data_IF_592652969361
#
_entry.id   IF_592652969361
#
_cell.length_a   1.000
_cell.length_b   1.000
_cell.length_c   1.000
_cell.angle_alpha   90.00
_cell.angle_beta   90.00
_cell.angle_gamma   90.00
#
_symmetry.space_group_name_H-M   'P 1'
#
loop_
_entity.id
_entity.type
_entity.pdbx_description
1 polymer ?
#
# COMPACT_ATOMS: atom_id res chain seq x y z
N UNK A 1 10.19 40.06 -8.94
CA UNK A 1 10.22 39.06 -9.53
C UNK A 1 8.68 38.53 -9.82
N UNK A 2 7.42 38.66 -9.24
CA UNK A 2 6.30 38.72 -9.83
C UNK A 2 5.99 39.56 -11.15
N UNK A 3 6.13 40.70 -11.25
CA UNK A 3 6.61 41.51 -12.93
C UNK A 3 6.79 40.22 -14.49
N UNK A 4 7.78 39.41 -13.78
CA UNK A 4 8.42 39.22 -14.42
C UNK A 4 8.46 37.77 -14.91
N UNK A 5 7.58 37.11 -14.39
CA UNK A 5 6.59 35.76 -14.73
C UNK A 5 6.20 36.03 -16.44
N UNK A 6 5.27 37.10 -16.83
CA UNK A 6 4.72 37.66 -18.17
C UNK A 6 5.45 37.46 -18.82
N UNK A 7 6.75 37.96 -18.68
CA UNK A 7 7.24 38.63 -19.91
C UNK A 7 8.51 37.42 -20.10
N UNK A 8 9.31 36.54 -19.51
CA UNK A 8 10.22 35.57 -19.24
C UNK A 8 9.65 34.66 -20.67
N UNK A 9 8.41 33.86 -21.20
CA UNK A 9 7.89 33.54 -21.88
C UNK A 9 7.76 34.21 -23.44
N UNK A 10 7.73 35.43 -23.16
CA UNK A 10 7.88 36.10 -24.48
C UNK A 10 9.29 37.42 -24.92
N UNK A 11 10.58 36.80 -24.14
CA UNK A 11 11.52 37.65 -23.91
C UNK A 11 12.86 36.48 -23.57
N UNK A 12 13.94 37.07 -24.44
CA UNK A 12 15.37 36.05 -23.93
C UNK A 12 15.79 35.91 -22.46
N UNK A 13 16.16 35.04 -22.07
CA UNK A 13 16.90 35.44 -20.59
C UNK A 13 17.63 36.73 -20.62
N UNK A 14 19.02 36.75 -21.60
CA UNK A 14 19.87 37.53 -21.78
C UNK A 14 18.56 39.12 -21.92
N UNK A 15 17.56 39.38 -22.37
CA UNK A 15 16.68 40.54 -21.80
C UNK A 15 16.15 40.64 -20.87
N UNK A 16 16.09 40.01 -20.22
CA UNK A 16 15.83 40.10 -18.43
C UNK A 16 17.11 40.16 -17.92
N UNK A 17 17.85 39.53 -17.74
CA UNK A 17 19.00 39.92 -16.78
C UNK A 17 19.63 41.18 -17.27
N UNK A 18 19.59 42.24 -18.82
CA UNK A 18 20.19 43.06 -18.80
C UNK A 18 19.14 43.91 -18.09
N UNK A 19 17.87 43.78 -17.83
CA UNK A 19 16.84 44.81 -17.44
C UNK A 19 16.82 44.70 -16.23
N UNK A 20 17.44 43.74 -15.61
CA UNK A 20 17.80 44.13 -14.02
C UNK A 20 19.25 44.60 -13.66
N UNK A 21 20.14 43.95 -14.37
CA UNK A 21 21.84 44.50 -14.14
C UNK A 21 21.75 45.83 -14.93
N UNK A 22 20.84 46.60 -15.58
CA UNK A 22 21.16 48.16 -16.73
C UNK A 22 20.91 48.71 -14.96
N UNK A 23 20.03 48.87 -14.14
CA UNK A 23 19.40 49.81 -13.39
C UNK A 23 20.19 49.65 -12.04
N UNK A 24 20.79 48.41 -11.93
CA UNK A 24 21.73 48.24 -10.61
C UNK A 24 23.57 48.78 -11.14
N UNK A 25 23.62 48.98 -12.41
CA UNK A 25 25.42 49.28 -12.79
C UNK A 25 25.09 50.88 -12.59
N UNK A 26 23.88 51.44 -13.73
CA UNK A 26 23.86 52.83 -13.27
C UNK A 26 23.65 53.51 -11.85
N UNK A 27 23.17 52.83 -10.59
CA UNK A 27 23.52 53.43 -9.52
C UNK A 27 24.88 52.59 -8.88
N UNK A 28 25.46 51.96 -9.44
CA UNK A 28 27.32 51.64 -9.29
C UNK A 28 28.03 53.03 -9.98
N UNK A 29 27.23 53.23 -10.61
CA UNK A 29 28.26 54.15 -11.69
C UNK A 29 27.94 55.80 -11.05
N UNK A 30 26.97 55.63 -10.73
CA UNK A 30 26.36 56.91 -9.90
C UNK A 30 27.01 56.91 -8.55
N UNK A 31 27.32 55.67 -7.63
CA UNK A 31 27.97 56.12 -6.24
C UNK A 31 29.45 55.76 -6.34
N UNK A 32 29.89 55.17 -7.51
CA UNK A 32 31.30 55.90 -8.15
C UNK A 32 31.80 57.10 -8.36
N UNK A 33 30.98 57.89 -8.74
CA UNK A 33 30.75 59.29 -9.63
C UNK A 33 31.17 60.28 -8.59
N UNK A 34 29.47 59.96 -7.27
CA UNK A 34 29.92 60.58 -6.15
C UNK A 34 31.17 60.50 -5.07
N UNK A 35 31.36 59.43 -4.88
CA UNK A 35 33.22 59.26 -4.84
C UNK A 35 34.23 59.66 -5.23
N UNK A 36 34.17 60.63 -6.15
CA UNK A 36 34.98 60.60 -6.90
C UNK A 36 36.17 59.87 -8.01
N UNK A 37 35.58 58.70 -7.90
CA UNK A 37 36.11 57.47 -8.67
C UNK A 37 36.23 57.95 -10.35
N UNK A 38 37.25 57.48 -10.76
CA UNK A 38 37.49 57.44 -12.43
C UNK A 38 36.82 56.31 -12.76
N UNK A 39 35.85 56.67 -14.17
CA UNK A 39 34.91 56.00 -14.64
C UNK A 39 36.23 54.70 -15.27
N UNK A 40 35.22 53.11 -15.51
CA UNK A 40 36.29 52.64 -16.26
C UNK A 40 36.52 53.04 -18.04
N UNK A 41 37.26 52.97 -18.36
CA UNK A 41 38.11 53.57 -19.40
C UNK A 41 38.80 52.57 -19.94
N UNK A 42 38.63 51.91 -21.68
CA UNK A 42 39.57 50.80 -22.27
C UNK A 42 39.03 49.77 -22.02
N UNK A 43 39.27 49.33 -23.61
CA UNK A 43 39.10 48.13 -23.73
C UNK A 43 39.09 46.84 -22.52
N UNK A 44 39.67 46.93 -22.14
CA UNK A 44 40.16 45.46 -20.89
C UNK A 44 39.02 45.79 -20.02
N UNK A 45 38.43 46.87 -19.71
CA UNK A 45 37.16 47.56 -18.30
C UNK A 45 35.36 46.86 -19.22
N UNK A 46 35.76 47.25 -20.02
CA UNK A 46 34.22 46.81 -21.00
C UNK A 46 34.41 45.32 -21.01
N UNK A 47 35.49 44.76 -21.13
CA UNK A 47 35.65 43.03 -21.57
C UNK A 47 35.04 43.07 -20.18
N UNK A 48 35.43 42.74 -19.32
CA UNK A 48 35.73 42.76 -17.93
C UNK A 48 34.26 42.62 -17.44
N UNK A 49 33.43 43.98 -17.82
CA UNK A 49 32.22 44.10 -17.44
C UNK A 49 31.67 43.34 -18.39
N UNK A 50 31.16 42.90 -19.44
CA UNK A 50 30.49 42.64 -20.31
C UNK A 50 30.56 41.00 -20.24
N UNK A 51 32.16 40.31 -19.78
CA UNK A 51 31.88 38.85 -19.36
C UNK A 51 31.43 38.57 -17.83
N UNK A 52 31.45 39.57 -16.88
CA UNK A 52 30.79 39.62 -15.51
C UNK A 52 29.07 40.01 -16.15
N UNK A 53 28.69 39.88 -16.79
CA UNK A 53 26.93 40.25 -17.44
C UNK A 53 27.09 39.00 -18.20
N UNK A 54 27.81 38.28 -19.10
CA UNK A 54 27.60 37.37 -19.16
C UNK A 54 27.06 36.14 -18.68
N UNK A 55 28.21 36.38 -17.50
CA UNK A 55 28.13 35.09 -16.06
C UNK A 55 27.70 34.88 -15.74
N UNK A 56 26.64 35.89 -15.33
CA UNK A 56 25.56 36.50 -13.99
C UNK A 56 24.53 35.94 -14.88
N UNK A 57 24.47 35.98 -16.08
CA UNK A 57 23.30 35.67 -16.89
C UNK A 57 23.14 34.46 -17.24
N UNK A 58 24.19 33.49 -16.98
CA UNK A 58 24.23 32.32 -17.49
C UNK A 58 23.69 31.96 -16.30
N UNK A 59 24.68 31.80 -15.49
CA UNK A 59 24.07 31.16 -13.95
C UNK A 59 22.62 31.46 -13.17
N UNK A 60 21.96 32.57 -13.67
CA UNK A 60 20.51 32.54 -13.23
C UNK A 60 20.28 32.16 -14.06
N UNK A 61 19.90 31.43 -15.27
CA UNK A 61 19.54 30.30 -15.95
C UNK A 61 19.60 29.14 -15.45
N UNK A 62 20.76 28.68 -15.06
CA UNK A 62 21.00 27.82 -14.37
C UNK A 62 20.16 27.58 -13.26
N UNK A 63 20.29 28.74 -12.60
CA UNK A 63 19.17 28.39 -11.12
C UNK A 63 17.95 28.17 -10.92
N UNK A 64 17.33 29.27 -12.33
CA UNK A 64 16.27 29.02 -12.60
C UNK A 64 15.50 27.50 -12.35
N UNK A 65 16.13 27.12 -13.64
CA UNK A 65 16.08 25.69 -14.65
C UNK A 65 15.99 24.42 -13.46
N UNK A 66 17.14 24.73 -13.06
CA UNK A 66 17.60 23.90 -11.73
C UNK A 66 16.47 23.81 -10.43
N UNK A 67 16.16 24.58 -9.84
CA UNK A 67 14.68 25.09 -9.02
C UNK A 67 13.89 24.62 -9.29
N UNK A 68 13.26 24.91 -10.95
CA UNK A 68 11.71 24.15 -11.22
C UNK A 68 12.22 22.69 -11.41
N UNK A 69 13.23 22.24 -11.99
CA UNK A 69 13.23 21.17 -12.31
C UNK A 69 12.97 20.54 -11.08
N UNK A 70 13.45 20.75 -9.73
CA UNK A 70 13.83 20.16 -8.46
C UNK A 70 12.50 20.46 -8.13
N UNK A 71 11.53 21.35 -7.96
CA UNK A 71 10.33 21.34 -7.47
C UNK A 71 8.90 20.56 -8.30
N UNK A 72 9.32 20.67 -9.50
CA UNK A 72 9.00 19.69 -10.01
C UNK A 72 9.00 18.05 -9.90
N UNK A 73 10.26 17.96 -9.82
CA UNK A 73 10.37 16.04 -9.04
C UNK A 73 9.93 16.27 -7.43
N UNK A 74 10.25 16.86 -6.86
CA UNK A 74 9.66 16.95 -5.25
C UNK A 74 7.99 17.20 -5.67
N UNK A 75 7.34 17.88 -6.09
CA UNK A 75 6.17 17.61 -6.67
C UNK A 75 5.65 16.23 -7.14
N UNK A 76 6.25 15.43 -7.83
CA UNK A 76 6.22 13.86 -8.42
C UNK A 76 6.55 13.28 -7.59
N UNK A 77 7.22 13.22 -6.47
CA UNK A 77 7.53 12.32 -5.15
C UNK A 77 6.76 12.43 -4.44
N UNK A 78 6.16 13.64 -3.90
CA UNK A 78 5.26 13.75 -3.20
C UNK A 78 3.72 12.77 -3.83
N UNK A 79 3.27 13.12 -4.28
CA UNK A 79 2.28 12.36 -5.13
C UNK A 79 2.60 10.69 -5.52
N UNK A 80 4.25 10.20 -5.12
CA UNK A 80 3.94 8.37 -5.52
C UNK A 80 4.44 8.17 -3.58
N UNK A 81 3.58 8.86 -2.85
CA UNK A 81 3.15 8.12 -2.06
C UNK A 81 2.24 6.75 -1.66
N UNK A 82 3.42 5.85 -2.51
CA UNK A 82 2.04 4.36 -2.61
C UNK A 82 1.92 3.75 -0.79
N UNK A 83 0.78 4.04 -1.43
CA UNK A 83 -0.54 3.36 -0.13
C UNK A 83 -0.13 1.60 -0.04
N UNK A 84 0.73 1.30 0.90
CA UNK A 84 1.56 0.53 1.38
C UNK A 84 0.24 -0.58 2.17
N UNK A 85 -1.32 0.16 2.40
CA UNK A 85 -1.98 -0.24 3.02
C UNK A 85 -3.83 0.08 2.70
N UNK A 86 -5.07 -0.20 3.06
CA UNK A 86 -6.03 0.97 2.49
C UNK A 86 -5.86 2.16 2.35
N UNK A 87 -6.37 2.84 2.12
CA UNK A 87 -6.08 3.92 1.79
C UNK A 87 -7.28 4.85 2.68
N UNK A 88 -6.45 6.34 3.71
CA UNK A 88 -7.20 6.33 4.62
C UNK A 88 -8.89 7.32 4.03
N UNK A 89 -9.99 7.10 4.88
CA UNK A 89 -10.80 7.59 4.73
C UNK A 89 -11.00 9.12 4.76
N UNK A 90 -11.38 9.69 3.93
CA UNK A 90 -11.44 11.51 3.08
C UNK A 90 -12.95 11.84 3.66
N UNK A 91 -13.77 11.10 4.71
CA UNK A 91 -15.20 11.65 5.18
C UNK A 91 -15.44 10.77 6.26
N UNK A 92 -16.39 11.02 7.17
CA UNK A 92 -16.90 10.05 8.33
C UNK A 92 -17.05 8.67 7.80
N UNK A 93 -18.03 8.62 6.84
CA UNK A 93 -18.49 7.08 6.42
C UNK A 93 -18.28 7.05 4.88
N UNK A 94 -18.58 6.09 4.37
CA UNK A 94 -19.15 5.79 2.84
C UNK A 94 -18.84 4.44 3.05
N UNK A 95 -20.31 3.90 3.19
CA UNK A 95 -21.16 2.55 3.35
C UNK A 95 -21.02 1.90 1.95
N UNK A 96 -20.59 0.66 1.68
CA UNK A 96 -20.63 0.09 0.28
C UNK A 96 -21.58 0.20 -0.49
N UNK A 97 -21.58 0.58 -1.75
CA UNK A 97 -22.90 0.46 -2.48
C UNK A 97 -22.60 -0.79 -3.68
N UNK A 98 -23.01 -2.04 -2.87
CA UNK A 98 -22.49 -3.33 -4.07
C UNK A 98 -23.83 -3.68 -4.87
N UNK A 99 -24.25 -2.73 -4.99
CA UNK A 99 -25.70 -2.65 -6.60
C UNK A 99 -25.25 -1.66 -7.42
N UNK A 100 -24.14 -1.00 -7.01
CA UNK A 100 -23.76 0.43 -8.14
C UNK A 100 -23.35 -0.01 -9.58
N UNK A 101 -23.12 -1.32 -10.04
CA UNK A 101 -22.57 -1.66 -10.97
C UNK A 101 -20.99 -0.92 -11.42
N UNK A 102 -20.50 0.31 -10.75
CA UNK A 102 -19.62 0.86 -11.16
C UNK A 102 -18.20 0.27 -10.45
N UNK A 103 -17.16 0.18 -11.25
CA UNK A 103 -15.81 -0.75 -10.57
C UNK A 103 -14.58 0.61 -9.97
N UNK A 104 -14.38 0.47 -8.57
CA UNK A 104 -13.26 1.41 -8.37
C UNK A 104 -12.28 0.73 -7.49
N UNK A 105 -11.50 1.04 -7.09
CA UNK A 105 -10.25 0.90 -6.03
C UNK A 105 -11.54 0.78 -4.82
N UNK A 106 -11.97 -0.27 -4.41
CA UNK A 106 -13.21 -0.79 -2.98
C UNK A 106 -14.27 -0.65 -3.74
N UNK A 107 -14.59 -0.10 -2.90
CA UNK A 107 -16.65 0.04 -3.75
C UNK A 107 -17.27 1.86 -3.82
N UNK A 108 -18.37 2.16 -4.81
CA UNK A 108 -18.95 3.23 -4.44
C UNK A 108 -19.45 3.58 -2.80
N UNK A 109 -19.93 4.81 -2.37
CA UNK A 109 -20.71 4.99 -1.84
C UNK A 109 -22.07 5.20 -1.83
N UNK A 110 -22.83 4.24 -0.85
CA UNK A 110 -24.36 4.31 -0.61
C UNK A 110 -24.85 5.90 -0.46
N UNK A 111 -25.93 5.77 -1.05
CA UNK A 111 -26.47 7.86 -0.39
C UNK A 111 -26.40 7.76 0.76
N UNK A 112 -26.13 8.87 1.45
CA UNK A 112 -26.00 9.52 3.09
C UNK A 112 -27.72 8.85 3.82
N UNK A 113 -28.76 9.44 2.84
CA UNK A 113 -30.12 9.60 3.22
C UNK A 113 -30.78 8.03 3.80
N UNK A 114 -29.45 6.96 2.74
CA UNK A 114 -30.09 6.02 3.06
C UNK A 114 -29.24 4.80 4.53
N UNK A 115 -28.03 5.51 4.90
CA UNK A 115 -27.24 5.19 5.45
C UNK A 115 -28.16 4.88 7.14
N UNK A 116 -27.65 3.87 7.91
CA UNK A 116 -28.24 3.43 9.00
C UNK A 116 -27.44 2.85 9.81
N UNK A 117 -27.80 2.40 11.27
CA UNK A 117 -27.41 1.49 12.02
C UNK A 117 -27.11 -0.52 11.23
N UNK A 118 -27.52 -0.40 10.73
CA UNK A 118 -27.60 -1.72 9.89
C UNK A 118 -26.58 -2.44 9.62
N UNK A 119 -26.35 -1.17 8.32
CA UNK A 119 -24.39 -0.91 7.90
C UNK A 119 -23.93 -0.77 8.19
N UNK A 120 -23.49 -1.18 9.79
CA UNK A 120 -22.27 -1.42 10.62
C UNK A 120 -22.62 -1.73 12.05
N UNK A 121 -23.83 -3.12 11.61
CA UNK A 121 -23.66 -4.09 12.59
C UNK A 121 -23.89 -5.34 11.72
N UNK A 122 -23.64 -6.42 12.22
CA UNK A 122 -23.82 -7.89 12.00
C UNK A 122 -23.66 -8.79 13.05
N UNK A 123 -24.25 -9.73 13.45
CA UNK A 123 -24.25 -10.92 14.37
C UNK A 123 -23.60 -11.84 14.08
N UNK A 124 -22.74 -12.04 12.05
CA UNK A 124 -22.00 -12.81 11.84
C UNK A 124 -21.11 -13.58 12.38
N UNK A 125 -20.39 -12.75 13.12
CA UNK A 125 -19.44 -14.17 13.59
C UNK A 125 -19.91 -14.32 15.23
N UNK A 126 -21.43 -14.54 15.60
CA UNK A 126 -22.55 -14.02 16.66
C UNK A 126 -21.82 -16.22 17.71
N UNK A 127 -22.32 -16.90 16.11
CA UNK A 127 -22.03 -18.28 16.45
C UNK A 127 -21.09 -19.24 15.76
N UNK A 128 -20.96 -20.11 16.46
CA UNK A 128 -19.46 -20.73 15.74
C UNK A 128 -19.95 -21.69 14.42
N UNK A 129 -19.29 -21.65 13.52
CA UNK A 129 -19.22 -22.73 12.49
C UNK A 129 -19.03 -23.98 12.53
N UNK A 130 -19.42 -24.86 11.64
CA UNK A 130 -19.30 -26.52 11.85
C UNK A 130 -17.88 -26.86 11.27
N UNK A 131 -16.96 -26.63 11.72
CA UNK A 131 -15.76 -27.80 11.36
C UNK A 131 -15.70 -28.94 11.22
N UNK A 132 -16.17 -29.39 12.01
CA UNK A 132 -16.08 -31.06 11.84
C UNK A 132 -16.10 -31.70 10.54
N UNK A 133 -16.80 -31.27 9.41
CA UNK A 133 -16.97 -31.91 8.34
C UNK A 133 -16.30 -30.97 7.01
N UNK A 134 -15.27 -30.10 7.18
CA UNK A 134 -14.75 -29.40 6.84
C UNK A 134 -13.51 -29.90 6.30
N UNK A 135 -13.12 -29.95 4.60
CA UNK A 135 -12.02 -31.03 4.32
C UNK A 135 -10.37 -30.57 5.16
N UNK A 136 -10.44 -29.58 6.09
CA UNK A 136 -9.31 -29.27 6.94
C UNK A 136 -9.63 -29.34 8.48
N UNK A 137 -11.23 -29.42 8.78
CA UNK A 137 -11.13 -29.39 9.89
C UNK A 137 -11.70 -28.15 10.84
N UNK A 138 -11.39 -26.88 9.96
CA UNK A 138 -11.38 -25.61 10.05
C UNK A 138 -12.62 -25.47 9.32
N UNK A 139 -13.01 -23.70 9.54
CA UNK A 139 -14.18 -23.02 9.00
C UNK A 139 -13.94 -21.61 9.64
N UNK A 140 -13.72 -20.67 8.54
CA UNK A 140 -13.88 -19.34 8.56
C UNK A 140 -14.93 -18.78 8.37
N UNK A 141 -15.52 -18.00 9.11
CA UNK A 141 -16.77 -16.90 8.94
C UNK A 141 -16.04 -15.36 8.68
N UNK A 142 -16.13 -15.01 7.75
CA UNK A 142 -15.63 -13.55 7.31
C UNK A 142 -16.56 -12.63 8.07
N UNK A 143 -15.79 -11.45 8.34
CA UNK A 143 -16.50 -9.82 8.76
C UNK A 143 -15.69 -9.28 7.83
N UNK A 144 -15.91 -9.22 6.59
CA UNK A 144 -15.23 -7.99 5.84
C UNK A 144 -16.26 -6.85 5.22
N UNK A 145 -15.59 -5.95 4.34
CA UNK A 145 -16.98 -4.64 4.04
C UNK A 145 -17.72 -5.78 2.73
N UNK A 146 -17.68 -7.15 2.08
CA UNK A 146 -18.28 -7.61 1.25
C UNK A 146 -19.99 -8.02 1.95
N UNK A 147 -19.62 -8.34 3.79
CA UNK A 147 -20.32 -8.89 4.49
C UNK A 147 -20.75 -7.64 5.61
N UNK A 148 -20.16 -6.71 5.60
CA UNK A 148 -20.76 -5.44 6.65
C UNK A 148 -20.33 -4.16 5.76
N UNK A 149 -21.14 -4.09 4.92
CA UNK A 149 -20.80 -2.64 3.74
C UNK A 149 -20.38 -1.53 4.58
N UNK A 150 -20.26 -1.06 6.20
CA UNK A 150 -20.01 0.29 6.28
C UNK A 150 -18.48 -0.01 7.02
N UNK A 151 -17.62 -0.92 6.34
CA UNK A 151 -16.37 -1.58 6.72
C UNK A 151 -15.97 -0.61 5.43
N UNK A 152 -16.46 0.03 4.87
CA UNK A 152 -15.65 0.46 3.45
C UNK A 152 -14.68 2.05 3.95
N UNK A 153 -13.90 1.96 3.22
CA UNK A 153 -12.87 3.13 3.32
C UNK A 153 -12.57 3.41 4.76
N UNK A 154 -12.66 1.92 5.75
CA UNK A 154 -12.26 2.69 7.22
C UNK A 154 -10.81 1.63 7.76
N UNK A 155 -10.49 0.82 7.12
CA UNK A 155 -9.14 -0.30 6.74
C UNK A 155 -9.15 -1.44 7.70
N UNK A 156 -10.23 -1.66 8.20
CA UNK A 156 -10.37 -3.21 8.98
C UNK A 156 -11.06 -3.41 8.94
N UNK A 157 -10.78 -5.39 9.34
CA UNK A 157 -12.05 -5.71 8.88
C UNK A 157 -12.06 -7.42 10.19
N UNK A 158 -12.63 -8.14 10.55
CA UNK A 158 -12.96 -9.22 11.40
C UNK A 158 -13.05 -10.69 10.36
N UNK A 159 -12.46 -11.55 11.24
CA UNK A 159 -13.31 -13.05 10.61
C UNK A 159 -13.27 -13.92 12.28
N UNK A 160 -14.42 -15.08 12.23
CA UNK A 160 -14.23 -15.82 12.91
C UNK A 160 -13.53 -16.75 13.00
N UNK A 161 -12.69 -18.04 13.63
CA UNK A 161 -12.06 -19.38 12.64
C UNK A 161 -12.47 -20.42 13.88
N UNK A 162 -13.17 -21.37 13.48
CA UNK A 162 -13.76 -22.42 14.18
C UNK A 162 -13.14 -23.83 14.08
N UNK A 163 -12.40 -24.28 14.89
CA UNK A 163 -11.22 -25.60 14.55
C UNK A 163 -12.47 -27.06 15.52
N UNK A 164 -12.34 -28.01 14.64
CA UNK A 164 -12.90 -28.86 15.37
C UNK A 164 -10.94 -29.47 16.05
N UNK A 165 -11.50 -30.58 17.47
CA UNK A 165 -9.77 -31.61 17.22
C UNK A 165 -9.43 -31.99 15.85
N UNK A 166 -8.31 -31.74 15.98
CA UNK A 166 -7.48 -32.49 15.26
C UNK A 166 -7.05 -31.06 13.77
N UNK A 167 -8.11 -30.09 13.67
CA UNK A 167 -8.25 -29.06 12.78
C UNK A 167 -7.10 -28.25 12.30
N UNK A 168 -7.05 -27.83 11.25
CA UNK A 168 -6.05 -27.01 10.37
C UNK A 168 -6.71 -26.00 9.97
N UNK A 169 -6.13 -24.82 9.89
CA UNK A 169 -6.13 -23.61 9.04
C UNK A 169 -4.36 -24.00 8.28
N UNK A 170 -5.17 -24.49 7.02
CA UNK A 170 -4.01 -24.81 5.96
C UNK A 170 -2.71 -23.22 6.10
N UNK A 171 -1.27 -23.62 5.99
CA UNK A 171 -0.38 -22.42 5.09
C UNK A 171 -1.43 -21.68 4.20
N UNK A 172 -1.33 -20.84 4.62
CA UNK A 172 -1.98 -19.26 4.20
C UNK A 172 -1.51 -18.27 4.34
N UNK A 173 -1.84 -17.15 3.28
CA UNK A 173 -1.51 -15.51 3.25
C UNK A 173 -2.39 -14.79 3.07
N UNK A 174 -2.08 -13.84 3.62
CA UNK A 174 -3.30 -11.98 3.76
C UNK A 174 -2.48 -11.46 2.71
N UNK A 175 -2.37 -11.27 1.24
CA UNK A 175 -1.65 -10.24 0.23
C UNK A 175 -1.88 -8.74 0.99
N UNK A 176 -3.05 -8.39 1.76
CA UNK A 176 -3.15 -7.19 1.73
C UNK A 176 -3.60 -6.86 3.37
N UNK A 177 -3.11 -7.60 4.21
CA UNK A 177 -3.31 -6.61 5.54
C UNK A 177 -2.50 -7.72 6.64
N UNK A 178 -1.94 -7.25 8.02
CA UNK A 178 -1.35 -7.77 8.85
C UNK A 178 -2.58 -8.59 9.71
N UNK A 179 -2.23 -9.73 9.96
CA UNK A 179 -3.53 -10.26 10.91
C UNK A 179 -2.70 -10.07 12.68
N UNK A 180 -4.37 -9.74 13.52
CA UNK A 180 -3.93 -10.45 14.37
C UNK A 180 -4.52 -11.53 15.31
N UNK A 181 -4.73 -12.82 15.81
CA UNK A 181 -5.87 -13.52 16.29
C UNK A 181 -5.77 -13.27 17.98
N UNK A 182 -7.10 -13.26 18.42
CA UNK A 182 -7.10 -13.67 19.71
C UNK A 182 -8.27 -14.75 19.80
N UNK A 183 -7.64 -15.63 20.88
CA UNK A 183 -8.10 -16.96 21.41
C UNK A 183 -9.69 -16.98 21.97
N UNK A 184 -10.58 -17.28 21.35
CA UNK A 184 -12.27 -17.22 22.37
C UNK A 184 -11.97 -18.38 23.23
N UNK A 185 -11.70 -19.23 22.38
CA UNK A 185 -11.94 -20.46 23.16
C UNK A 185 -11.07 -22.20 22.79
N UNK A 186 -10.68 -22.53 23.91
CA UNK A 186 -9.36 -24.24 23.70
C UNK A 186 -8.23 -23.25 23.53
N UNK A 187 -7.37 -23.91 22.77
CA UNK A 187 -6.10 -23.61 22.81
C UNK A 187 -5.33 -23.88 21.31
N UNK A 188 -4.38 -23.00 20.64
CA UNK A 188 -3.87 -23.58 18.83
C UNK A 188 -2.46 -23.86 18.88
N UNK A 189 -1.93 -24.38 18.17
CA UNK A 189 -0.33 -24.18 18.04
C UNK A 189 -0.55 -23.26 16.62
N UNK A 190 0.21 -21.87 16.78
CA UNK A 190 0.12 -20.99 15.18
C UNK A 190 1.72 -20.69 15.05
N UNK A 191 1.76 -20.17 14.07
CA UNK A 191 3.36 -19.99 13.38
C UNK A 191 3.13 -19.10 11.77
N UNK A 192 4.29 -18.45 11.54
CA UNK A 192 4.67 -18.11 10.69
C UNK A 192 6.07 -18.18 10.11
N UNK A 193 5.88 -18.36 8.97
CA UNK A 193 7.40 -18.41 8.07
C UNK A 193 7.56 -16.94 7.49
N UNK A 194 9.15 -16.43 8.42
CA UNK A 194 10.37 -15.15 7.97
C UNK A 194 10.31 -15.62 6.22
N UNK A 195 10.44 -14.43 5.43
CA UNK A 195 11.33 -14.54 4.30
C UNK A 195 12.75 -15.22 4.00
N UNK A 196 13.23 -15.64 5.39
CA UNK A 196 14.43 -16.49 5.72
C UNK A 196 14.25 -17.56 5.76
N UNK A 197 12.77 -18.15 5.53
CA UNK A 197 12.61 -19.70 6.00
C UNK A 197 13.03 -20.21 7.75
N UNK A 198 12.67 -19.24 8.23
CA UNK A 198 12.75 -19.35 9.84
C UNK A 198 10.89 -19.63 10.28
N UNK A 199 10.71 -20.60 10.78
CA UNK A 199 9.42 -20.80 11.55
C UNK A 199 9.73 -19.70 13.17
N UNK A 200 8.57 -19.39 13.11
CA UNK A 200 7.86 -18.67 14.50
C UNK A 200 7.01 -18.69 15.01
N UNK A 201 6.51 -19.50 16.03
CA UNK A 201 5.80 -20.86 16.11
C UNK A 201 5.64 -20.74 17.87
N UNK A 202 4.16 -20.61 18.46
CA UNK A 202 3.66 -20.72 19.56
C UNK A 202 2.57 -21.41 19.89
N UNK A 203 2.18 -21.95 20.88
CA UNK A 203 0.94 -22.54 21.57
C UNK A 203 0.40 -21.41 22.46
N UNK A 204 -0.71 -20.79 21.87
CA UNK A 204 -1.80 -20.08 22.50
C UNK A 204 -2.40 -20.64 22.96
N UNK A 205 -3.15 -19.78 24.00
CA UNK A 205 -4.47 -20.38 24.63
C UNK A 205 -5.66 -19.82 24.98
N UNK A 206 -6.47 -19.76 25.44
CA UNK A 206 -7.90 -19.04 25.35
C UNK A 206 -7.46 -17.57 26.38
N UNK A 207 -7.34 -16.11 25.75
CA UNK A 207 -7.15 -15.09 26.12
C UNK A 207 -5.65 -14.70 25.42
N UNK A 208 -5.22 -15.16 25.18
CA UNK A 208 -3.64 -14.36 24.34
C UNK A 208 -4.18 -14.47 23.04
N UNK A 209 -2.98 -13.30 22.47
CA UNK A 209 -2.94 -12.98 20.98
C UNK A 209 -1.80 -13.51 20.37
N UNK A 210 -1.82 -13.25 19.40
CA UNK A 210 -0.85 -13.99 18.20
C UNK A 210 -0.67 -13.03 16.84
N UNK A 211 0.56 -12.54 16.52
CA UNK A 211 0.85 -11.88 15.32
C UNK A 211 1.30 -12.26 14.28
N UNK A 212 0.49 -12.05 12.99
CA UNK A 212 1.30 -12.58 11.27
C UNK A 212 1.55 -11.48 10.39
N UNK A 213 2.57 -10.93 10.30
CA UNK A 213 3.21 -9.88 9.29
C UNK A 213 2.58 -9.91 7.98
N UNK A 214 1.87 -9.14 7.89
CA UNK A 214 1.37 -8.86 5.90
C UNK A 214 2.48 -9.90 4.95
N UNK A 215 1.52 -10.49 4.48
CA UNK A 215 2.04 -11.43 3.59
C UNK A 215 2.78 -12.32 3.56
N UNK A 216 3.10 -12.75 4.94
CA UNK A 216 3.61 -13.76 5.25
C UNK A 216 2.89 -15.20 5.50
N UNK A 217 3.75 -16.27 4.55
CA UNK A 217 2.71 -17.48 4.65
C UNK A 217 2.46 -18.33 6.38
N UNK A 218 2.16 -18.50 7.19
CA UNK A 218 0.93 -19.03 8.46
C UNK A 218 0.08 -19.82 8.29
N UNK A 219 -0.04 -20.22 9.33
CA UNK A 219 -1.10 -21.69 9.86
C UNK A 219 -1.75 -21.46 11.13
N UNK A 220 -2.97 -22.11 11.31
CA UNK A 220 -2.89 -22.42 12.84
C UNK A 220 -3.36 -24.04 12.84
N UNK A 221 -2.99 -24.72 13.62
CA UNK A 221 -3.70 -26.08 14.15
C UNK A 221 -4.50 -26.13 15.38
N UNK A 222 -5.51 -26.63 15.82
CA UNK A 222 -6.09 -27.38 16.86
C UNK A 222 -5.28 -28.91 17.05
N UNK A 223 -4.16 -29.04 18.33
CA UNK A 223 -3.84 -30.26 18.47
C UNK A 223 -4.44 -30.73 19.46
N UNK A 224 -5.03 -29.78 20.39
CA UNK A 224 -6.28 -30.77 21.70
C UNK A 224 -7.48 -31.09 21.21
N UNK A 225 -7.16 -32.29 22.27
CA UNK A 225 -8.39 -33.18 22.08
C UNK A 225 -10.15 -32.35 21.85
N UNK A 226 -10.08 -31.03 22.11
CA UNK A 226 -11.91 -30.15 22.46
C UNK A 226 -11.48 -29.30 21.07
N UNK A 227 -12.38 -28.57 20.75
CA UNK A 227 -12.66 -27.75 19.97
C UNK A 227 -11.91 -26.53 20.28
N UNK A 228 -11.97 -25.43 19.27
CA UNK A 228 -11.28 -23.92 19.62
C UNK A 228 -11.42 -23.00 18.71
N UNK A 229 -11.43 -22.03 18.91
CA UNK A 229 -12.08 -20.80 18.20
C UNK A 229 -10.86 -19.54 18.43
N UNK A 230 -11.03 -18.86 17.35
CA UNK A 230 -10.54 -17.46 17.22
C UNK A 230 -11.16 -16.54 17.01
N UNK A 231 -10.92 -15.23 17.44
CA UNK A 231 -11.43 -13.61 16.66
C UNK A 231 -10.02 -13.53 15.83
N UNK A 232 -10.19 -13.00 14.45
CA UNK A 232 -9.16 -12.62 13.73
C UNK A 232 -9.48 -11.28 13.15
N UNK A 233 -8.23 -10.49 13.39
CA UNK A 233 -8.32 -8.85 12.77
C UNK A 233 -7.65 -8.32 11.99
N UNK A 234 -7.75 -7.89 11.02
CA UNK A 234 -6.57 -7.07 9.74
C UNK A 234 -7.29 -5.85 9.78
N UNK A 235 -5.74 -5.18 9.37
CA UNK A 235 -5.80 -3.55 8.78
C UNK A 235 -6.13 -3.32 7.51
N UNK A 236 -6.88 -4.41 7.17
CA UNK A 236 -7.58 -3.94 5.73
C UNK A 236 -9.36 -4.30 5.85
N UNK A 237 -9.88 -3.94 5.04
CA UNK A 237 -11.29 -4.09 5.19
C UNK A 237 -11.57 -4.85 4.18
N UNK A 238 -10.52 -5.75 3.29
CA UNK A 238 -10.69 -6.61 2.01
C UNK A 238 -8.96 -7.35 2.21
N UNK A 239 -8.87 -8.02 3.43
CA UNK A 239 -7.70 -8.43 3.19
C UNK A 239 -6.98 -9.85 2.31
N UNK A 240 -7.87 -10.39 1.98
CA UNK A 240 -7.93 -11.46 0.81
C UNK A 240 -6.97 -12.50 1.99
N UNK A 241 -7.63 -13.90 0.65
CA UNK A 241 -6.75 -15.14 1.64
C UNK A 241 -6.43 -15.93 1.12
N UNK A 242 -4.94 -15.93 0.34
CA UNK A 242 -4.40 -17.35 -0.68
C UNK A 242 -3.94 -18.61 0.24
N UNK A 243 -4.95 -19.70 0.12
CA UNK A 243 -4.72 -20.70 1.13
C UNK A 243 -3.49 -21.60 -0.16
N UNK A 244 -2.22 -22.00 0.63
CA UNK A 244 -1.13 -22.13 -0.33
C UNK A 244 -1.26 -23.63 -1.47
N UNK A 245 -2.00 -24.44 -0.19
CA UNK A 245 -2.23 -25.93 -1.32
C UNK A 245 -3.26 -25.95 -1.61
N UNK A 246 -3.89 -24.96 -1.79
CA UNK A 246 -5.48 -24.66 -3.04
C UNK A 246 -5.13 -23.85 -3.63
N UNK A 247 -4.00 -22.82 -4.06
CA UNK A 247 -3.85 -22.23 -5.12
C UNK A 247 -2.70 -22.69 -5.66
N UNK A 248 -2.09 -24.12 -5.39
CA UNK A 248 -0.94 -24.07 -6.13
C UNK A 248 -1.33 -25.83 -6.70
N UNK A 249 -2.36 -26.64 -6.13
CA UNK A 249 -2.99 -27.52 -6.77
C UNK A 249 -4.38 -27.59 -6.60
N UNK A 250 -4.91 -26.55 -7.19
CA UNK A 250 -6.79 -26.20 -7.21
C UNK A 250 -7.06 -25.50 -7.78
N UNK A 251 -5.90 -24.57 -8.35
CA UNK A 251 -5.98 -23.60 -9.29
C UNK A 251 -7.04 -24.08 -10.53
N UNK A 252 -8.00 -22.76 -10.87
CA UNK A 252 -8.58 -22.64 -12.43
C UNK A 252 -7.74 -21.53 -13.02
N UNK A 253 -7.66 -22.00 -14.25
CA UNK A 253 -6.71 -23.08 -15.03
C UNK A 253 -5.73 -23.79 -13.92
N UNK A 254 -5.42 -24.58 -14.10
CA UNK A 254 -4.68 -25.50 -13.06
C UNK A 254 -3.01 -25.15 -13.48
N UNK A 255 -2.65 -25.02 -12.24
CA UNK A 255 -0.93 -24.69 -12.40
C UNK A 255 -0.40 -25.84 -12.95
N UNK A 256 0.44 -26.04 -14.13
CA UNK A 256 1.19 -26.81 -15.20
C UNK A 256 1.67 -28.15 -14.95
N UNK A 257 1.43 -29.30 -14.76
CA UNK A 257 2.61 -30.34 -13.79
C UNK A 257 4.20 -29.76 -14.00
N UNK A 258 4.34 -30.01 -15.03
CA UNK A 258 6.25 -29.41 -14.74
C UNK A 258 6.45 -28.28 -14.10
N UNK A 259 5.82 -27.70 -13.77
CA UNK A 259 6.22 -26.10 -12.72
C UNK A 259 5.93 -26.83 -11.46
N UNK A 260 5.23 -27.82 -11.10
CA UNK A 260 4.83 -28.17 -9.79
C UNK A 260 5.59 -29.44 -9.79
N UNK A 261 5.88 -30.54 -10.82
CA UNK A 261 7.22 -31.45 -10.75
C UNK A 261 7.92 -31.03 -10.17
N UNK A 262 9.04 -29.81 -11.12
CA UNK A 262 10.17 -28.67 -10.99
C UNK A 262 10.00 -28.57 -9.49
N UNK A 263 9.18 -27.83 -9.06
CA UNK A 263 8.70 -27.01 -7.77
C UNK A 263 9.53 -27.92 -6.58
N UNK A 264 8.24 -28.72 -6.55
CA UNK A 264 8.35 -29.43 -5.47
C UNK A 264 9.46 -30.82 -5.44
N UNK A 265 10.03 -31.25 -6.55
CA UNK A 265 11.31 -32.21 -6.95
C UNK A 265 10.37 -33.28 -6.66
N UNK A 266 9.34 -33.94 -7.33
CA UNK A 266 8.49 -34.90 -7.67
C UNK A 266 8.20 -35.52 -9.02
N UNK A 267 8.03 -36.80 -8.72
CA UNK A 267 7.06 -36.92 -9.69
C UNK A 267 5.55 -36.68 -10.17
N UNK A 268 5.34 -36.90 -11.33
CA UNK A 268 3.71 -36.60 -12.12
C UNK A 268 2.98 -37.29 -11.08
N UNK A 269 3.03 -38.40 -11.08
CA UNK A 269 1.79 -39.43 -10.44
C UNK A 269 1.83 -38.70 -8.70
N UNK A 270 2.84 -37.97 -7.92
CA UNK A 270 2.99 -37.51 -6.96
C UNK A 270 1.93 -36.30 -6.98
N UNK A 271 1.97 -35.16 -8.03
CA UNK A 271 1.14 -34.41 -8.04
C UNK A 271 -0.08 -33.99 -8.36
N UNK A 272 -0.01 -35.67 -9.12
CA UNK A 272 -1.63 -35.71 -9.54
C UNK A 272 -2.29 -36.53 -8.64
N UNK A 273 -1.95 -37.07 -7.21
CA UNK A 273 -2.33 -37.22 -6.20
C UNK A 273 -2.69 -36.41 -5.16
N UNK A 274 -1.96 -35.28 -5.29
CA UNK A 274 -1.95 -33.76 -4.52
C UNK A 274 -3.57 -33.49 -5.04
N UNK A 275 -3.27 -33.12 -6.05
CA UNK A 275 -4.42 -32.30 -6.92
C UNK A 275 -5.32 -33.54 -6.56
N UNK A 276 -5.87 -34.62 -6.98
CA UNK A 276 -6.68 -34.84 -6.79
C UNK A 276 -7.73 -35.22 -5.48
N UNK A 277 -6.91 -35.20 -3.55
CA UNK A 277 -7.17 -35.14 -3.03
C UNK A 277 -7.52 -33.35 -2.63
N UNK A 278 -6.94 -32.86 -2.82
CA UNK A 278 -7.25 -31.18 -2.88
C UNK A 278 -8.65 -30.98 -3.96
N UNK A 279 -9.05 -31.24 -4.50
CA UNK A 279 -10.18 -31.33 -5.61
C UNK A 279 -11.86 -31.18 -5.27
N UNK A 280 -12.26 -30.04 -5.41
CA UNK A 280 -13.74 -30.15 -4.96
C UNK A 280 -14.50 -31.26 -4.91
N UNK A 281 -15.11 -31.68 -3.78
CA UNK A 281 -15.75 -32.52 -3.82
C UNK A 281 -16.84 -32.65 -4.34
N UNK A 282 -17.30 -33.17 -5.42
CA UNK A 282 -18.84 -32.92 -6.00
C UNK A 282 -20.08 -33.71 -5.20
#
# INVERSE_FOLDING_TARGET
>A
MVAMKEVIPRTGPFFVSAFRLIPAGFLLIGFAASRGRQFPSGLNAWLSISLFALVDAACFQLTMKFIGSVLAMTFALVLASTSASDPDALQDLCVADTASGVKVNGFTCKDAAKVNASDFSSNILAKPGVAANTTFGSIVTGANVEKIPGLNTLGVSLSRIDYAPGGLNPPHTHPRATEIVFVLEGQLDVGFITTSNVLISKTIYKGEIFVFPKGLVHFQKNNANEPAAVISAFNSQLPGTQSIPLTLFAATPPVPDNVLTKAFQVGTKEIEKIKSRLAPKK
#
